data_IF_511102393606
#
_entry.id   IF_511102393606
#
_cell.length_a   1.000
_cell.length_b   1.000
_cell.length_c   1.000
_cell.angle_alpha   90.00
_cell.angle_beta   90.00
_cell.angle_gamma   90.00
#
_symmetry.space_group_name_H-M   'P 1'
#
loop_
_entity.id
_entity.type
_entity.pdbx_description
1 polymer ?
#
# COMPACT_ATOMS: atom_id res chain seq x y z
N UNK A 1 34.39 -39.45 -9.96
CA UNK A 1 34.19 -38.08 -8.92
C UNK A 1 33.29 -38.73 -7.77
N UNK A 2 34.07 -38.64 -6.60
CA UNK A 2 33.51 -39.47 -5.32
C UNK A 2 31.94 -39.05 -5.18
N UNK A 3 31.40 -40.20 -4.72
CA UNK A 3 30.23 -40.33 -4.51
C UNK A 3 29.56 -39.28 -3.44
N UNK A 4 30.35 -38.85 -2.49
CA UNK A 4 30.41 -37.37 -1.54
C UNK A 4 30.37 -36.20 -2.27
N UNK A 5 31.05 -35.93 -3.04
CA UNK A 5 31.02 -34.19 -3.75
C UNK A 5 29.97 -34.43 -4.67
N UNK A 6 29.05 -35.81 -5.48
CA UNK A 6 28.01 -35.74 -6.36
C UNK A 6 26.84 -35.64 -5.24
N UNK A 7 26.65 -36.53 -4.07
CA UNK A 7 25.99 -35.75 -3.11
C UNK A 7 25.65 -34.01 -2.17
N UNK A 8 26.77 -33.80 -2.40
CA UNK A 8 26.84 -32.63 -1.79
C UNK A 8 26.47 -31.25 -3.14
N UNK A 9 26.63 -31.69 -4.14
CA UNK A 9 26.35 -30.74 -5.34
C UNK A 9 24.85 -31.16 -5.70
N UNK A 10 24.43 -32.03 -5.39
CA UNK A 10 22.87 -32.65 -5.54
C UNK A 10 21.99 -31.94 -4.61
N UNK A 11 22.40 -31.55 -3.24
CA UNK A 11 21.89 -31.20 -1.95
C UNK A 11 21.85 -29.55 -2.15
N UNK A 12 22.66 -28.96 -2.72
CA UNK A 12 22.91 -27.75 -2.93
C UNK A 12 22.34 -27.06 -4.01
N UNK A 13 21.85 -27.58 -5.22
CA UNK A 13 20.90 -27.30 -6.34
C UNK A 13 19.30 -27.76 -5.53
N UNK A 14 19.05 -28.53 -5.05
CA UNK A 14 17.69 -28.93 -4.66
C UNK A 14 17.60 -27.56 -3.86
N UNK A 15 18.40 -27.58 -2.64
CA UNK A 15 18.15 -26.21 -1.63
C UNK A 15 18.08 -24.74 -2.71
N UNK A 16 18.55 -24.62 -3.65
CA UNK A 16 18.48 -23.21 -4.42
C UNK A 16 17.39 -23.86 -5.33
N UNK A 17 16.38 -24.58 -6.36
CA UNK A 17 15.49 -25.22 -6.96
C UNK A 17 14.46 -24.92 -6.01
N UNK A 18 14.56 -25.41 -4.40
CA UNK A 18 13.02 -25.15 -3.54
C UNK A 18 13.29 -23.87 -2.96
N UNK A 19 14.31 -22.99 -2.97
CA UNK A 19 14.65 -21.66 -2.04
C UNK A 19 13.82 -20.76 -3.12
N UNK A 20 14.30 -20.99 -4.58
CA UNK A 20 13.70 -20.21 -5.35
C UNK A 20 12.65 -20.51 -5.96
N UNK A 21 11.51 -21.61 -6.20
CA UNK A 21 10.08 -21.77 -5.83
C UNK A 21 9.29 -21.03 -5.00
N UNK A 22 10.05 -21.45 -3.81
CA UNK A 22 9.04 -20.58 -2.80
C UNK A 22 9.35 -19.50 -2.82
N UNK A 23 10.50 -18.55 -3.13
CA UNK A 23 10.27 -17.17 -3.20
C UNK A 23 9.96 -16.90 -4.31
N UNK A 24 9.40 -17.52 -5.20
CA UNK A 24 8.38 -16.82 -6.61
C UNK A 24 6.97 -17.53 -6.06
N UNK A 25 6.92 -18.51 -5.47
CA UNK A 25 5.69 -18.46 -5.04
C UNK A 25 5.17 -17.82 -3.79
N UNK A 26 5.85 -17.18 -3.48
CA UNK A 26 5.19 -15.93 -2.30
C UNK A 26 5.21 -14.48 -2.52
N UNK A 27 5.30 -14.13 -3.84
CA UNK A 27 5.54 -13.41 -4.66
C UNK A 27 4.16 -12.97 -5.77
N UNK A 28 3.50 -12.95 -6.06
CA UNK A 28 2.24 -12.80 -7.49
C UNK A 28 2.44 -11.58 -7.82
N UNK A 29 2.88 -11.21 -8.78
CA UNK A 29 2.92 -9.61 -9.55
C UNK A 29 2.38 -10.15 -10.72
N UNK A 30 1.66 -8.68 -10.79
CA UNK A 30 0.56 -8.30 -11.87
C UNK A 30 0.65 -7.70 -12.87
N UNK A 31 0.71 -7.89 -14.11
CA UNK A 31 0.94 -6.73 -15.04
C UNK A 31 0.07 -5.07 -14.73
N UNK A 32 -1.05 -5.21 -13.90
CA UNK A 32 -1.34 -4.32 -13.26
C UNK A 32 -0.42 -3.35 -12.47
N UNK A 33 0.74 -3.62 -12.17
CA UNK A 33 1.80 -3.17 -11.29
C UNK A 33 1.13 -3.26 -9.86
N UNK A 34 0.82 -4.28 -9.81
CA UNK A 34 -0.17 -5.26 -8.27
C UNK A 34 0.55 -6.10 -8.34
N UNK A 35 1.35 -6.36 -6.83
CA UNK A 35 2.64 -7.43 -5.90
C UNK A 35 1.40 -8.14 -4.66
N UNK A 36 1.05 -9.49 -4.52
CA UNK A 36 0.59 -10.02 -3.53
C UNK A 36 1.94 -10.77 -3.17
N UNK A 37 2.04 -10.67 -2.06
CA UNK A 37 2.95 -11.55 -1.08
C UNK A 37 1.85 -12.13 -0.19
N UNK A 38 2.07 -13.49 -0.33
CA UNK A 38 1.87 -14.35 0.80
C UNK A 38 2.39 -14.03 2.29
N UNK A 39 2.03 -14.33 3.34
CA UNK A 39 3.13 -14.50 4.55
C UNK A 39 3.10 -15.46 4.72
N UNK A 40 2.10 -16.89 4.31
CA UNK A 40 2.50 -17.96 4.81
C UNK A 40 4.10 -18.41 4.12
N UNK A 41 4.98 -19.00 4.97
CA UNK A 41 6.15 -19.47 5.20
C UNK A 41 7.33 -17.89 4.84
N UNK A 42 6.57 -16.96 4.93
CA UNK A 42 7.91 -15.50 4.70
C UNK A 42 7.91 -14.95 6.11
N UNK A 43 8.36 -15.84 6.79
CA UNK A 43 8.60 -15.87 8.29
C UNK A 43 10.64 -15.31 7.98
N UNK A 44 10.92 -14.63 8.64
CA UNK A 44 11.93 -14.11 8.89
C UNK A 44 12.97 -12.94 7.87
N UNK A 45 14.27 -12.96 7.41
CA UNK A 45 15.37 -11.61 7.05
C UNK A 45 15.64 -11.38 8.77
N UNK A 46 16.47 -10.06 8.24
CA UNK A 46 17.31 -9.69 9.01
C UNK A 46 16.49 -8.85 10.22
N UNK A 47 15.36 -8.85 10.89
CA UNK A 47 14.81 -8.93 12.22
C UNK A 47 14.33 -7.34 12.16
N UNK A 48 13.69 -6.69 13.03
CA UNK A 48 12.79 -5.32 13.04
C UNK A 48 14.09 -5.14 13.89
N UNK A 49 15.18 -5.53 14.14
CA UNK A 49 16.53 -4.79 14.36
C UNK A 49 17.11 -4.09 13.53
N UNK A 50 16.46 -4.72 12.08
CA UNK A 50 17.38 -4.14 10.93
C UNK A 50 16.45 -3.21 9.95
N UNK A 51 15.84 -2.45 10.27
CA UNK A 51 14.94 -1.75 9.02
C UNK A 51 15.95 -1.46 8.18
N UNK A 52 16.47 -1.30 7.91
CA UNK A 52 17.73 -0.46 6.70
C UNK A 52 17.72 -1.87 6.54
N UNK A 53 17.37 -2.93 6.14
CA UNK A 53 17.60 -4.28 5.82
C UNK A 53 15.76 -4.78 4.91
N UNK A 54 16.40 -5.67 3.75
CA UNK A 54 14.72 -6.03 2.95
C UNK A 54 14.48 -7.19 4.00
N UNK A 55 13.39 -7.09 3.89
CA UNK A 55 12.51 -8.14 4.90
C UNK A 55 11.52 -9.51 3.77
N UNK A 56 11.12 -10.25 4.10
CA UNK A 56 10.72 -11.43 3.02
C UNK A 56 9.07 -10.91 2.97
N UNK A 57 8.46 -10.57 3.90
CA UNK A 57 7.16 -9.81 3.54
C UNK A 57 7.29 -8.33 3.83
N UNK A 58 8.22 -7.80 2.24
CA UNK A 58 8.16 -6.60 2.12
C UNK A 58 7.87 -5.91 0.58
N UNK A 59 6.83 -4.56 0.41
CA UNK A 59 6.63 -4.59 -1.00
C UNK A 59 7.88 -4.06 -1.76
N UNK A 60 8.06 -4.29 -2.98
CA UNK A 60 9.19 -4.01 -4.07
C UNK A 60 9.61 -2.33 -4.27
N UNK A 61 10.49 -2.13 -4.47
CA UNK A 61 10.96 -0.55 -4.78
C UNK A 61 9.58 0.20 -5.65
N UNK A 62 9.33 1.04 -5.20
CA UNK A 62 8.59 2.15 -5.14
C UNK A 62 6.94 1.77 -5.42
N UNK A 63 6.87 0.07 -4.66
CA UNK A 63 5.57 -0.15 -4.39
C UNK A 63 5.45 0.48 -2.67
N UNK A 64 4.08 0.49 -2.69
CA UNK A 64 3.98 0.13 -0.76
C UNK A 64 2.43 -1.07 -0.55
N UNK A 65 2.38 -0.87 0.49
CA UNK A 65 1.11 -1.42 0.95
C UNK A 65 0.00 -0.80 1.13
N UNK A 66 -0.96 -1.47 0.06
CA UNK A 66 -2.25 -0.77 -0.15
C UNK A 66 -3.31 -1.89 0.48
N UNK A 67 -3.21 -2.86 0.51
CA UNK A 67 -4.27 -3.79 1.39
C UNK A 67 -4.10 -5.34 2.13
N UNK A 68 -4.38 -5.87 2.87
CA UNK A 68 -4.09 -7.13 3.82
C UNK A 68 -5.42 -8.24 3.51
N UNK A 69 -4.79 -9.30 3.75
CA UNK A 69 -6.25 -9.91 3.29
C UNK A 69 -5.47 -11.66 3.88
N UNK A 70 -6.91 -11.79 4.44
CA UNK A 70 -7.13 -13.43 5.04
C UNK A 70 -7.44 -14.35 4.55
N UNK A 71 -7.19 -15.89 4.79
CA UNK A 71 -8.04 -17.00 4.40
C UNK A 71 -8.99 -17.33 4.93
N UNK A 72 -8.88 -17.79 6.18
CA UNK A 72 -10.25 -18.39 7.03
C UNK A 72 -10.16 -18.29 8.36
N UNK A 73 -8.72 -17.07 9.18
CA UNK A 73 -8.82 -16.85 10.34
C UNK A 73 -9.46 -15.69 10.66
N UNK A 74 -10.44 -14.83 10.48
CA UNK A 74 -11.26 -13.98 10.38
C UNK A 74 -10.45 -12.97 11.02
N UNK A 75 -9.25 -12.84 10.01
CA UNK A 75 -8.01 -11.77 10.27
C UNK A 75 -7.38 -11.93 11.82
N UNK A 76 -7.38 -13.22 12.20
CA UNK A 76 -6.65 -13.63 13.35
C UNK A 76 -5.16 -13.95 12.57
N UNK A 77 -4.77 -14.03 11.39
CA UNK A 77 -3.90 -14.29 10.67
C UNK A 77 -3.90 -12.86 9.58
N UNK A 78 -2.71 -12.50 9.08
CA UNK A 78 -2.76 -12.09 7.86
C UNK A 78 -1.95 -12.62 7.15
N UNK A 79 -2.35 -13.24 5.40
CA UNK A 79 -2.12 -14.20 4.92
C UNK A 79 -1.83 -13.63 3.88
N UNK A 80 -2.18 -12.33 3.35
CA UNK A 80 -2.06 -12.09 1.88
C UNK A 80 -1.80 -9.99 2.44
N UNK A 81 -0.42 -9.69 2.13
CA UNK A 81 -0.17 -8.05 1.79
C UNK A 81 -0.40 -8.01 0.42
N UNK A 82 -1.17 -6.99 -0.16
CA UNK A 82 -1.33 -6.47 -1.15
C UNK A 82 -0.52 -5.15 -1.41
N UNK A 83 0.59 -4.99 -2.44
CA UNK A 83 1.35 -4.35 -2.33
C UNK A 83 1.20 -3.38 -4.01
N UNK A 84 0.82 -1.94 -4.06
CA UNK A 84 0.81 -1.80 -5.24
C UNK A 84 1.72 -0.51 -5.83
N UNK A 85 2.28 -0.36 -6.84
CA UNK A 85 3.20 0.45 -7.57
C UNK A 85 2.58 1.68 -7.52
N UNK A 86 2.84 2.98 -6.23
CA UNK A 86 2.88 3.91 -5.77
C UNK A 86 3.59 5.00 -6.48
N UNK A 87 4.86 4.59 -6.75
CA UNK A 87 5.62 6.05 -7.11
C UNK A 87 6.29 6.22 -8.31
N UNK A 88 5.51 6.45 -9.00
CA UNK A 88 5.54 6.60 -10.64
C UNK A 88 7.33 7.39 -11.14
N UNK A 89 7.45 8.82 -9.97
CA UNK A 89 8.56 9.61 -10.21
C UNK A 89 9.78 9.28 -9.43
N UNK A 90 9.66 8.12 -8.61
CA UNK A 90 10.75 7.57 -7.90
C UNK A 90 11.89 7.33 -8.84
N UNK A 91 12.73 7.72 -8.62
CA UNK A 91 14.31 7.14 -9.41
C UNK A 91 14.32 6.18 -8.80
N UNK A 92 14.59 4.93 -10.15
CA UNK A 92 15.03 3.36 -9.75
C UNK A 92 16.02 3.57 -8.85
N UNK A 93 15.51 2.53 -7.97
CA UNK A 93 17.04 2.06 -7.02
C UNK A 93 18.20 1.18 -7.61
N UNK A 94 17.77 0.76 -8.84
CA UNK A 94 18.05 -0.53 -9.38
C UNK A 94 18.61 -2.06 -8.41
N UNK A 95 17.90 -2.09 -7.77
CA UNK A 95 17.89 -3.05 -6.81
C UNK A 95 18.76 -2.92 -5.48
N UNK A 96 19.21 -1.61 -5.34
CA UNK A 96 19.60 -1.58 -4.30
C UNK A 96 18.77 -0.82 -2.77
N UNK A 97 19.11 -1.50 -1.94
CA UNK A 97 18.36 -1.78 -0.30
C UNK A 97 19.11 -0.92 0.40
N UNK A 98 18.34 0.57 0.97
CA UNK A 98 17.29 0.39 1.33
C UNK A 98 16.36 1.32 0.06
N UNK A 99 14.99 0.72 -0.36
CA UNK A 99 14.29 0.94 -1.46
C UNK A 99 13.91 2.65 -1.07
N UNK A 100 13.96 2.83 0.07
CA UNK A 100 12.87 4.37 0.31
C UNK A 100 14.34 4.92 1.52
N UNK A 101 14.25 6.57 1.62
CA UNK A 101 15.08 7.10 2.24
C UNK A 101 15.38 6.84 4.21
N UNK A 102 14.45 6.55 4.38
CA UNK A 102 14.44 6.26 6.28
C UNK A 102 13.57 5.37 6.20
N UNK A 103 13.87 4.27 7.38
CA UNK A 103 12.65 3.31 7.61
C UNK A 103 12.81 2.81 8.98
N UNK A 104 12.03 2.49 9.23
CA UNK A 104 12.06 2.01 10.96
C UNK A 104 10.74 1.15 11.45
N UNK A 105 10.56 0.44 12.71
CA UNK A 105 9.72 -0.03 12.76
C UNK A 105 9.02 0.01 13.83
N UNK A 106 7.48 -0.82 13.89
CA UNK A 106 6.59 -0.15 14.90
C UNK A 106 6.07 -1.56 14.95
N UNK A 107 6.02 -1.48 16.68
CA UNK A 107 4.84 -2.50 17.33
C UNK A 107 3.20 -2.22 16.89
N UNK A 108 2.54 -2.99 16.18
CA UNK A 108 1.39 -2.67 15.38
C UNK A 108 0.40 -2.69 16.60
N UNK A 109 0.34 -3.37 17.86
CA UNK A 109 -0.10 -3.46 19.19
C UNK A 109 0.17 -1.87 20.11
N UNK A 110 1.48 -1.68 19.96
CA UNK A 110 1.49 -0.21 20.74
C UNK A 110 1.33 1.14 19.91
N UNK A 111 1.86 0.88 18.56
CA UNK A 111 2.11 2.11 17.95
C UNK A 111 1.37 2.07 16.74
N UNK A 112 -0.10 2.38 16.20
CA UNK A 112 -0.71 1.90 15.33
C UNK A 112 -0.31 2.01 14.01
N UNK A 113 0.16 3.76 14.50
CA UNK A 113 0.44 3.89 13.13
C UNK A 113 1.91 4.45 13.16
N UNK A 114 2.14 4.45 11.62
CA UNK A 114 3.97 4.90 10.76
C UNK A 114 3.88 6.50 11.81
N UNK A 115 2.87 7.34 11.94
CA UNK A 115 3.08 9.06 12.28
C UNK A 115 3.24 9.00 13.66
N UNK A 116 3.82 9.23 14.17
CA UNK A 116 4.07 10.15 15.33
C UNK A 116 4.21 11.29 15.85
N UNK A 117 3.09 12.11 16.24
CA UNK A 117 2.94 13.38 16.49
C UNK A 117 4.43 13.91 17.62
N UNK A 118 5.35 13.04 18.56
CA UNK A 118 6.33 13.16 19.36
C UNK A 118 7.35 13.66 18.63
N UNK A 119 7.61 12.68 17.39
CA UNK A 119 8.90 12.75 16.40
C UNK A 119 8.15 12.99 14.88
N UNK A 120 7.44 14.05 14.82
CA UNK A 120 7.01 14.58 13.49
C UNK A 120 8.08 14.44 12.65
N UNK A 121 9.47 15.12 12.81
CA UNK A 121 10.72 15.02 11.68
C UNK A 121 10.97 14.09 11.60
N UNK A 122 10.71 12.61 11.95
CA UNK A 122 11.38 11.49 11.75
C UNK A 122 10.32 10.69 11.12
N UNK A 123 8.86 10.96 11.27
CA UNK A 123 7.79 10.20 11.14
C UNK A 123 6.69 10.54 10.32
N UNK A 124 6.87 12.10 9.70
CA UNK A 124 6.31 12.64 8.46
C UNK A 124 6.22 11.66 7.45
N UNK A 125 5.40 12.09 6.38
CA UNK A 125 5.29 11.10 5.57
C UNK A 125 5.65 9.77 5.23
N UNK A 126 5.51 9.23 6.38
CA UNK A 126 5.77 7.49 6.69
C UNK A 126 4.56 6.88 6.07
N UNK A 127 4.72 5.90 5.76
CA UNK A 127 3.99 4.36 5.11
C UNK A 127 4.10 3.36 5.24
N UNK A 128 3.53 2.40 5.35
CA UNK A 128 3.42 0.47 5.45
C UNK A 128 4.39 0.02 4.30
N UNK A 129 5.33 -0.64 4.82
CA UNK A 129 6.16 -1.30 3.56
C UNK A 129 6.23 -2.85 3.74
N UNK A 130 5.94 -3.22 4.60
CA UNK A 130 6.06 -4.62 5.18
C UNK A 130 5.69 -5.11 6.49
N UNK A 131 5.65 -6.06 6.97
CA UNK A 131 5.32 -6.91 8.39
C UNK A 131 6.66 -7.93 8.19
N UNK A 132 6.54 -8.59 9.62
CA UNK A 132 7.26 -9.78 10.06
C UNK A 132 6.56 -10.60 10.97
N UNK A 133 6.93 -11.72 10.62
CA UNK A 133 6.85 -12.56 11.80
C UNK A 133 7.87 -13.50 12.06
N UNK A 134 8.37 -14.15 13.40
CA UNK A 134 9.57 -15.33 13.16
C UNK A 134 8.62 -16.68 12.66
N UNK A 135 7.11 -16.36 12.74
CA UNK A 135 6.65 -17.86 12.90
C UNK A 135 5.65 -18.19 11.44
N UNK A 136 5.31 -19.25 11.04
CA UNK A 136 4.80 -19.70 9.64
C UNK A 136 4.15 -18.85 8.75
N UNK A 137 3.23 -17.87 9.77
CA UNK A 137 1.73 -16.72 9.22
C UNK A 137 2.07 -16.25 9.91
N UNK A 138 1.83 -14.86 9.41
CA UNK A 138 1.54 -13.56 10.41
C UNK A 138 0.70 -13.58 11.58
N UNK A 139 1.06 -14.38 12.36
CA UNK A 139 -0.45 -14.83 13.45
C UNK A 139 -1.00 -12.95 14.27
N UNK A 140 -1.90 -13.56 14.89
CA UNK A 140 -2.62 -12.34 15.83
C UNK A 140 -2.61 -13.15 17.13
N UNK A 141 -2.88 -13.84 17.03
CA UNK A 141 -2.86 -15.40 18.33
C UNK A 141 -1.93 -15.96 18.98
N UNK A 142 -1.78 -15.66 20.47
CA UNK A 142 -0.37 -16.03 21.01
C UNK A 142 -0.67 -16.32 22.42
N UNK A 143 0.01 -17.27 22.70
CA UNK A 143 0.55 -17.68 24.24
C UNK A 143 0.43 -16.18 25.10
N UNK A 144 0.03 -16.22 26.41
CA UNK A 144 -0.02 -14.86 26.87
C UNK A 144 0.89 -14.67 27.75
N UNK A 145 2.19 -15.68 27.56
CA UNK A 145 3.26 -15.41 28.32
C UNK A 145 4.51 -14.98 27.16
N UNK A 146 3.85 -14.79 26.27
CA UNK A 146 5.30 -14.73 25.06
C UNK A 146 4.66 -13.27 24.72
N UNK A 147 6.07 -12.56 25.06
CA UNK A 147 6.18 -11.42 24.34
C UNK A 147 6.58 -11.17 22.69
N UNK A 148 5.12 -11.49 22.18
CA UNK A 148 5.65 -11.36 20.58
C UNK A 148 5.43 -9.98 19.72
N UNK A 149 6.54 -9.42 19.74
CA UNK A 149 6.34 -8.10 19.18
C UNK A 149 6.03 -8.87 17.71
N UNK A 150 5.03 -8.39 17.48
CA UNK A 150 4.62 -8.18 15.73
C UNK A 150 4.81 -7.17 15.04
N UNK A 151 6.15 -6.96 14.28
CA UNK A 151 6.78 -5.71 14.23
C UNK A 151 6.23 -5.59 12.81
N UNK A 152 5.92 -4.55 12.51
CA UNK A 152 5.58 -3.86 10.83
C UNK A 152 6.50 -2.65 10.51
N UNK A 153 6.96 -2.82 9.31
CA UNK A 153 7.76 -1.63 8.36
C UNK A 153 7.40 -0.40 7.98
N UNK A 154 7.74 0.89 8.77
CA UNK A 154 7.34 1.98 8.15
C UNK A 154 8.33 2.68 7.82
N UNK A 155 8.11 3.35 6.43
CA UNK A 155 9.10 4.01 5.40
C UNK A 155 9.06 5.43 5.22
N UNK A 156 9.83 6.14 5.09
CA UNK A 156 9.39 7.54 4.38
C UNK A 156 8.98 7.49 3.09
N UNK A 157 8.40 8.17 2.62
CA UNK A 157 8.14 8.52 1.11
C UNK A 157 9.18 9.13 0.44
N UNK A 158 9.41 9.05 -0.85
CA UNK A 158 10.70 9.62 -2.02
C UNK A 158 10.70 11.10 -1.71
N UNK A 159 11.65 11.30 -2.36
CA UNK A 159 11.30 13.19 -2.48
C UNK A 159 10.33 13.33 -3.24
N UNK A 160 9.62 14.69 -2.82
CA UNK A 160 8.58 15.40 -3.88
C UNK A 160 6.94 14.70 -3.47
N UNK A 161 6.70 13.25 -2.96
CA UNK A 161 5.91 12.70 -2.03
C UNK A 161 5.17 13.48 -0.94
N UNK A 162 3.94 13.22 -0.91
CA UNK A 162 4.19 13.28 0.96
C UNK A 162 2.33 12.72 0.91
N UNK A 163 2.09 12.19 2.50
CA UNK A 163 1.23 11.87 2.86
C UNK A 163 -0.18 12.79 3.14
N UNK A 164 -1.29 13.01 2.41
CA UNK A 164 -2.57 13.73 2.92
C UNK A 164 -2.95 13.50 3.91
N UNK A 165 -2.60 14.04 5.06
CA UNK A 165 -3.53 13.28 6.53
C UNK A 165 -4.34 14.01 6.64
N UNK A 166 -5.33 14.34 5.77
CA UNK A 166 -6.66 15.03 6.02
C UNK A 166 -7.68 14.18 5.14
N UNK A 167 -7.05 13.08 4.11
CA UNK A 167 -7.86 12.29 3.74
C UNK A 167 -7.90 11.08 4.00
N UNK A 168 -7.15 10.79 5.11
CA UNK A 168 -6.95 9.39 5.60
C UNK A 168 -8.66 8.60 6.52
N UNK A 169 -8.56 7.31 6.10
CA UNK A 169 -9.91 7.22 6.44
C UNK A 169 -9.26 5.69 6.79
N UNK A 170 -10.28 5.13 7.30
CA UNK A 170 -9.95 3.29 8.37
C UNK A 170 -10.70 2.39 7.50
N UNK A 171 -10.44 1.36 7.21
CA UNK A 171 -10.88 0.08 6.60
C UNK A 171 -11.17 -1.08 7.71
N UNK A 172 -12.25 -1.10 7.78
CA UNK A 172 -12.24 -2.28 8.82
C UNK A 172 -12.35 -3.63 7.82
N UNK A 173 -11.82 -4.66 8.85
CA UNK A 173 -11.98 -6.02 9.06
C UNK A 173 -13.05 -6.53 9.12
N UNK A 174 -13.56 -6.44 9.84
CA UNK A 174 -15.26 -6.54 10.21
C UNK A 174 -16.42 -5.58 9.55
N UNK A 175 -18.11 -5.85 10.02
CA UNK A 175 -18.74 -5.64 9.47
C UNK A 175 -19.22 -4.78 10.63
N UNK A 176 -20.51 -3.56 10.38
CA UNK A 176 -21.35 -3.37 11.30
C UNK A 176 -21.85 -4.14 12.19
N UNK A 177 -21.91 -5.28 12.55
CA UNK A 177 -22.20 -6.28 13.57
C UNK A 177 -20.93 -6.95 14.26
N UNK A 178 -19.57 -6.06 14.27
CA UNK A 178 -18.52 -6.90 14.44
C UNK A 178 -18.27 -8.26 14.09
N UNK A 179 -18.46 -8.54 13.27
CA UNK A 179 -18.23 -9.72 12.76
C UNK A 179 -17.33 -9.97 11.59
N UNK A 180 -15.79 -10.25 12.20
CA UNK A 180 -15.12 -9.98 10.82
C UNK A 180 -15.05 -10.97 10.00
N UNK A 181 -14.89 -10.02 8.87
CA UNK A 181 -15.20 -11.34 7.36
C UNK A 181 -13.99 -12.22 7.43
N UNK A 182 -15.35 -12.91 7.54
CA UNK A 182 -14.94 -14.76 7.20
C UNK A 182 -15.15 -15.40 5.62
N UNK A 183 -14.76 -16.28 5.73
CA UNK A 183 -13.93 -17.12 4.32
C UNK A 183 -13.48 -16.67 3.49
N UNK A 184 -13.08 -17.92 1.92
CA UNK A 184 -11.29 -18.10 1.50
C UNK A 184 -11.68 -16.88 0.78
N UNK A 185 -11.08 -16.19 1.74
CA UNK A 185 -9.90 -14.77 0.30
C UNK A 185 -10.89 -13.16 0.39
N UNK A 186 -11.16 -12.67 2.26
CA UNK A 186 -11.67 -11.74 2.01
C UNK A 186 -10.06 -10.33 2.02
N UNK A 187 -10.31 -9.37 1.00
CA UNK A 187 -9.69 -8.31 0.80
C UNK A 187 -9.70 -6.92 1.69
N UNK A 188 -9.06 -6.40 2.68
CA UNK A 188 -9.05 -5.38 3.10
C UNK A 188 -8.02 -4.51 2.12
N UNK A 189 -8.79 -3.30 1.67
CA UNK A 189 -7.65 -2.23 0.28
C UNK A 189 -7.97 -1.15 0.45
N UNK A 190 -7.05 -0.30 1.18
CA UNK A 190 -7.38 1.27 0.41
C UNK A 190 -7.62 1.63 -1.22
N UNK A 191 -8.33 2.63 -1.43
CA UNK A 191 -8.89 3.29 -3.09
C UNK A 191 -7.52 3.55 -2.73
N UNK A 192 -7.82 3.98 -4.81
CA UNK A 192 -6.42 4.16 -5.53
C UNK A 192 -6.15 5.40 -4.99
N UNK A 193 -4.94 5.12 -5.55
CA UNK A 193 -3.95 6.52 -4.81
C UNK A 193 -3.64 6.45 -3.23
N UNK A 194 -4.07 5.33 -2.16
CA UNK A 194 -3.91 5.97 -1.18
C UNK A 194 -3.21 4.39 -0.60
N UNK A 195 -2.16 4.52 0.47
CA UNK A 195 -1.23 3.67 0.87
C UNK A 195 -1.74 3.43 2.75
N UNK A 196 -1.74 2.02 3.25
CA UNK A 196 -1.53 1.97 4.17
C UNK A 196 -0.62 2.80 5.31
N UNK A 197 -1.25 3.01 6.45
CA UNK A 197 -0.09 4.48 7.25
C UNK A 197 -0.34 3.78 8.53
N UNK A 198 -1.07 3.06 8.74
CA UNK A 198 -1.39 2.68 10.32
C UNK A 198 -2.07 0.89 10.04
N UNK A 199 -2.45 0.37 11.20
CA UNK A 199 -2.63 -1.14 11.37
C UNK A 199 -2.84 -1.29 12.85
N UNK A 200 -3.88 -1.91 13.53
CA UNK A 200 -4.13 -2.10 14.70
C UNK A 200 -4.70 -3.41 14.90
N UNK A 201 -4.35 -3.87 16.06
CA UNK A 201 -5.30 -5.36 16.46
C UNK A 201 -6.39 -5.25 17.79
N UNK A 202 -7.17 -5.48 18.35
CA UNK A 202 -7.83 -5.64 19.34
C UNK A 202 -8.14 -7.20 19.62
N UNK A 203 -8.17 -7.03 20.78
CA UNK A 203 -8.48 -8.07 21.88
C UNK A 203 -9.97 -8.32 21.44
N UNK A 204 -10.63 -9.45 20.96
CA UNK A 204 -11.79 -10.26 21.35
C UNK A 204 -12.65 -10.66 22.23
N UNK A 205 -13.50 -9.94 22.97
CA UNK A 205 -14.17 -10.04 24.10
C UNK A 205 -14.49 -11.35 24.23
N UNK A 206 -15.15 -12.04 23.24
CA UNK A 206 -16.14 -13.05 23.12
C UNK A 206 -15.01 -14.66 23.26
N UNK A 207 -13.46 -14.41 22.50
CA UNK A 207 -12.65 -15.94 22.64
C UNK A 207 -11.85 -15.93 23.66
N UNK A 208 -11.93 -14.77 24.86
CA UNK A 208 -11.92 -14.92 26.23
C UNK A 208 -10.68 -15.78 26.57
N UNK A 209 -10.88 -17.38 26.20
CA UNK A 209 -10.36 -18.22 26.80
C UNK A 209 -10.22 -19.76 25.60
N UNK A 210 -9.68 -19.48 24.65
CA UNK A 210 -9.19 -21.32 24.54
C UNK A 210 -8.12 -21.44 24.86
N UNK A 211 -8.12 -22.09 25.72
CA UNK A 211 -6.43 -22.94 26.77
C UNK A 211 -5.33 -21.46 27.25
N UNK A 212 -6.13 -20.27 27.27
CA UNK A 212 -5.60 -19.37 28.16
C UNK A 212 -4.52 -18.68 27.16
N UNK A 213 -5.13 -18.42 25.97
CA UNK A 213 -4.51 -17.57 24.59
C UNK A 213 -5.16 -16.23 24.45
N UNK A 214 -4.79 -15.37 24.31
CA UNK A 214 -5.49 -14.29 24.23
C UNK A 214 -5.79 -14.06 22.31
N UNK A 215 -7.01 -14.28 22.16
CA UNK A 215 -6.83 -14.12 20.55
C UNK A 215 -7.53 -12.60 20.43
N UNK A 216 -6.34 -12.12 19.55
CA UNK A 216 -6.07 -10.45 18.70
C UNK A 216 -6.92 -10.72 17.64
N UNK A 217 -7.65 -9.96 16.88
CA UNK A 217 -7.33 -9.50 15.36
C UNK A 217 -7.61 -8.38 14.90
N UNK A 218 -6.73 -8.30 13.50
CA UNK A 218 -6.76 -7.19 13.04
C UNK A 218 -7.74 -6.19 12.82
N UNK A 219 -8.37 -4.89 13.42
CA UNK A 219 -9.41 -3.80 13.16
C UNK A 219 -9.60 -3.31 12.37
N UNK A 220 -8.44 -2.78 11.88
CA UNK A 220 -8.77 -1.86 10.72
C UNK A 220 -7.48 -1.80 10.27
N UNK A 221 -7.13 -1.04 8.76
CA UNK A 221 -5.72 -0.35 8.18
C UNK A 221 -6.07 0.91 7.95
N UNK A 222 -5.23 1.98 8.62
CA UNK A 222 -5.57 3.66 7.83
C UNK A 222 -4.70 3.35 6.75
N UNK A 223 -5.99 3.92 5.92
CA UNK A 223 -5.39 4.08 4.08
C UNK A 223 -5.37 5.86 4.02
N UNK A 224 -4.65 6.19 3.55
CA UNK A 224 -4.19 7.45 3.63
C UNK A 224 -3.79 8.16 1.95
N UNK A 225 -3.86 9.13 1.21
CA UNK A 225 -3.66 9.77 0.07
C UNK A 225 -1.95 9.87 0.11
N UNK A 226 -1.80 9.56 -0.99
CA UNK A 226 -0.60 10.00 -1.35
C UNK A 226 -0.39 11.00 -2.64
N UNK A 227 -0.22 12.01 -2.60
CA UNK A 227 -0.24 13.08 -3.49
C UNK A 227 1.41 13.68 -3.80
N UNK A 228 1.92 13.91 -4.92
CA UNK A 228 2.90 14.32 -5.90
C UNK A 228 3.25 16.01 -5.63
N UNK A 229 4.21 16.69 -5.42
CA UNK A 229 4.50 17.69 -5.46
C UNK A 229 3.91 18.87 -4.50
N UNK A 230 3.00 19.70 -4.98
CA UNK A 230 2.08 20.76 -3.61
C UNK A 230 1.66 19.92 -2.82
N UNK A 231 1.75 20.41 -1.80
CA UNK A 231 0.37 19.76 -0.46
C UNK A 231 -0.93 20.43 -1.05
N UNK A 232 -1.63 19.04 -1.57
CA UNK A 232 -2.84 19.73 -1.74
C UNK A 232 -3.69 18.76 -0.58
N UNK A 233 -4.66 19.15 0.29
CA UNK A 233 -5.50 18.53 1.08
C UNK A 233 -6.98 17.63 0.15
N UNK A 234 -7.09 16.86 0.17
CA UNK A 234 -8.14 16.73 -0.70
C UNK A 234 -9.13 15.68 0.92
N UNK A 235 -10.42 15.62 0.28
CA UNK A 235 -11.42 15.13 1.46
C UNK A 235 -10.86 13.07 1.07
N UNK A 236 -11.47 12.71 2.36
CA UNK A 236 -11.58 11.22 2.12
C UNK A 236 -12.58 10.56 0.77
N UNK A 237 -12.35 9.41 0.10
CA UNK A 237 -13.25 8.90 -0.65
C UNK A 237 -14.69 8.44 -0.12
N UNK A 238 -15.20 9.15 -0.61
CA UNK A 238 -16.26 8.80 -0.65
C UNK A 238 -16.84 7.55 -1.55
N UNK A 239 -16.90 6.15 -0.48
CA UNK A 239 -17.39 4.44 -0.96
C UNK A 239 -19.11 5.28 -1.26
N UNK A 240 -19.58 5.19 -2.67
CA UNK A 240 -21.03 5.42 -2.78
C UNK A 240 -21.29 3.94 -3.00
N UNK A 241 -22.10 2.93 -2.02
CA UNK A 241 -22.56 2.01 -2.43
C UNK A 241 -24.07 2.19 -3.11
N UNK A 242 -24.06 1.81 -4.13
CA UNK A 242 -25.83 2.55 -4.62
C UNK A 242 -27.06 1.76 -3.28
N UNK A 243 -27.50 2.82 -3.17
CA UNK A 243 -28.93 2.30 -2.29
C UNK A 243 -28.53 1.91 -0.78
N UNK A 244 -27.19 2.45 -0.38
CA UNK A 244 -26.65 2.31 0.72
C UNK A 244 -25.89 3.85 1.82
N UNK A 245 -26.28 4.75 2.73
CA UNK A 245 -25.41 5.42 3.02
C UNK A 245 -24.12 5.43 2.62
N UNK A 246 -23.17 6.62 2.46
CA UNK A 246 -21.51 6.42 2.34
C UNK A 246 -21.23 5.85 3.13
N UNK A 247 -19.95 4.64 3.39
CA UNK A 247 -19.50 3.76 3.98
C UNK A 247 -18.68 5.02 4.60
N UNK A 248 -18.08 5.41 4.28
CA UNK A 248 -17.43 6.53 4.96
C UNK A 248 -17.36 8.24 4.35
N UNK A 249 -18.69 8.41 4.70
CA UNK A 249 -18.69 10.04 4.49
C UNK A 249 -18.79 10.67 6.05
N UNK A 250 -17.41 11.46 6.07
CA UNK A 250 -17.32 12.39 7.02
C UNK A 250 -18.40 13.16 6.45
N UNK A 251 -19.17 14.03 6.63
CA UNK A 251 -20.11 14.94 6.49
C UNK A 251 -18.70 16.22 7.01
N UNK A 252 -18.78 16.67 5.51
CA UNK A 252 -17.96 17.95 5.43
C UNK A 252 -18.40 19.02 4.17
N UNK A 253 -19.61 19.22 4.34
CA UNK A 253 -20.33 20.05 3.52
C UNK A 253 -19.40 21.65 3.61
N UNK A 254 -18.39 21.46 4.60
CA UNK A 254 -17.35 22.61 4.45
C UNK A 254 -15.90 22.27 3.99
N UNK A 255 -15.02 23.13 3.15
CA UNK A 255 -13.56 22.99 3.22
C UNK A 255 -13.20 22.66 5.00
N UNK A 256 -12.56 21.28 5.11
CA UNK A 256 -11.99 21.19 6.44
C UNK A 256 -11.48 22.49 7.13
N UNK A 257 -11.40 23.44 7.94
CA UNK A 257 -10.63 24.00 8.51
C UNK A 257 -9.59 23.21 9.21
N UNK A 258 -8.13 23.46 8.38
CA UNK A 258 -6.69 22.89 9.04
C UNK A 258 -7.26 23.19 10.52
N UNK A 259 -7.06 22.13 11.44
CA UNK A 259 -6.72 22.29 12.81
C UNK A 259 -5.78 22.90 13.09
N UNK A 260 -5.56 24.12 14.00
CA UNK A 260 -4.06 24.39 14.55
C UNK A 260 -3.32 24.06 14.30
N UNK A 261 -3.01 22.93 15.22
CA UNK A 261 -2.48 22.16 15.47
C UNK A 261 -1.08 21.55 14.20
N UNK A 262 -2.15 21.48 13.15
CA UNK A 262 -1.95 20.39 12.01
C UNK A 262 -1.39 22.13 10.74
N UNK A 263 -1.45 23.45 11.41
CA UNK A 263 -1.39 24.35 10.15
C UNK A 263 0.01 24.57 9.87
N UNK A 264 0.91 24.12 10.67
CA UNK A 264 2.29 24.34 10.24
C UNK A 264 2.69 22.94 9.04
N UNK A 265 1.70 22.27 9.05
CA UNK A 265 2.44 21.30 7.45
C UNK A 265 1.76 22.18 6.15
N UNK A 266 1.13 23.03 6.34
CA UNK A 266 0.74 23.44 5.17
C UNK A 266 1.03 24.91 4.72
N UNK A 267 0.75 25.28 3.22
CA UNK A 267 2.13 26.32 3.16
C UNK A 267 0.95 27.21 3.31
N UNK A 268 1.02 28.05 4.20
CA UNK A 268 -0.01 29.69 4.22
C UNK A 268 -0.63 29.72 3.10
N UNK A 269 -2.14 30.62 3.16
CA UNK A 269 -2.79 31.03 2.34
C UNK A 269 -1.99 31.39 1.15
N UNK A 270 -2.00 30.91 -0.01
CA UNK A 270 -1.73 30.93 -1.12
C UNK A 270 -2.93 32.21 -1.45
N UNK A 271 -2.36 33.52 -1.21
CA UNK A 271 -3.85 34.61 -2.23
C UNK A 271 -4.21 34.28 -3.55
N UNK A 272 -3.95 33.33 -4.26
CA UNK A 272 -4.71 33.70 -5.50
C UNK A 272 -5.46 32.22 -5.66
N UNK A 273 -6.97 31.99 -5.68
CA UNK A 273 -7.67 31.35 -6.17
C UNK A 273 -6.89 31.18 -7.70
N UNK A 274 -6.54 29.90 -8.26
CA UNK A 274 -6.16 29.20 -9.40
C UNK A 274 -7.51 28.68 -10.26
N UNK A 275 -8.35 29.41 -10.93
CA UNK A 275 -9.73 29.16 -11.54
C UNK A 275 -9.07 27.85 -12.31
N UNK A 276 -9.71 26.82 -11.61
CA UNK A 276 -9.68 25.45 -12.37
C UNK A 276 -10.67 25.66 -13.43
N UNK A 277 -10.47 25.83 -14.85
CA UNK A 277 -11.12 25.68 -15.93
C UNK A 277 -11.59 24.33 -16.23
N UNK A 278 -12.77 23.64 -15.74
CA UNK A 278 -13.37 22.64 -16.12
C UNK A 278 -13.31 23.22 -17.62
N UNK A 279 -13.25 21.98 -18.69
CA UNK A 279 -13.76 22.42 -20.15
C UNK A 279 -14.37 21.60 -19.87
N UNK A 280 -16.07 22.18 -19.88
CA UNK A 280 -17.11 21.83 -20.06
C UNK A 280 -17.30 21.31 -21.68
N UNK A 281 -16.93 19.72 -22.22
CA UNK A 281 -17.65 19.63 -23.26
C UNK A 281 -18.82 19.85 -23.43
N UNK A 282 -19.06 20.74 -24.16
CA UNK A 282 -20.49 20.53 -24.54
C UNK A 282 -21.03 19.16 -25.70
N UNK A 283 -21.66 18.20 -24.90
CA UNK A 283 -22.33 16.69 -25.19
C UNK A 283 -23.83 17.69 -25.25
N UNK A 284 -23.53 18.33 -26.86
CA UNK A 284 -25.09 18.57 -27.13
C UNK A 284 -25.46 17.57 -28.63
N UNK A 285 -26.26 16.77 -27.93
CA UNK A 285 -27.41 15.78 -29.41
C UNK A 285 -26.56 14.59 -29.73
N UNK A 286 -26.35 13.81 -29.23
CA UNK A 286 -26.36 12.19 -30.31
C UNK A 286 -27.97 11.15 -29.36
N UNK A 287 -28.90 11.67 -29.56
CA UNK A 287 -29.96 10.47 -28.66
C UNK A 287 -29.95 9.14 -29.90
N UNK A 288 -29.14 8.54 -29.05
CA UNK A 288 -29.86 6.49 -29.70
C UNK A 288 -30.63 6.50 -29.03
N UNK A 289 -31.76 6.22 -30.01
CA UNK A 289 -33.24 5.46 -30.21
C UNK A 289 -32.85 4.00 -30.05
N UNK A 290 -32.85 3.54 -28.61
CA UNK A 290 -33.15 2.01 -28.94
C UNK A 290 -34.14 1.56 -28.60
N UNK A 291 -34.71 1.20 -29.88
CA UNK A 291 -35.80 0.21 -29.96
C UNK A 291 -35.61 -1.58 -29.46
N UNK A 292 -36.41 -1.50 -28.85
CA UNK A 292 -36.63 -3.01 -28.36
C UNK A 292 -36.74 -4.08 -29.33
N UNK A 293 -36.24 -5.16 -29.53
CA UNK A 293 -36.92 -6.01 -30.20
C UNK A 293 -36.21 -7.22 -29.77
N UNK A 294 -36.60 -8.05 -29.63
CA UNK A 294 -36.47 -9.59 -28.97
C UNK A 294 -35.29 -10.33 -29.73
N UNK A 295 -34.40 -10.71 -29.39
CA UNK A 295 -33.38 -12.14 -30.30
C UNK A 295 -32.82 -12.85 -29.96
N UNK A 296 -33.29 -14.13 -30.31
CA UNK A 296 -33.31 -15.58 -29.30
C UNK A 296 -31.89 -15.71 -29.49
N UNK A 297 -31.07 -16.98 -28.49
CA UNK A 297 -29.68 -17.35 -28.59
C UNK A 297 -29.58 -18.04 -30.15
N UNK A 298 -28.31 -18.13 -30.72
CA UNK A 298 -27.89 -18.96 -31.44
C UNK A 298 -26.17 -18.82 -30.90
N UNK A 299 -25.35 -19.65 -31.06
CA UNK A 299 -23.57 -19.51 -30.60
C UNK A 299 -23.85 -19.45 -32.80
N UNK A 300 -22.82 -18.48 -32.36
CA UNK A 300 -21.67 -18.48 -33.97
C UNK A 300 -20.60 -17.70 -33.34
N UNK A 301 -19.63 -17.89 -33.61
CA UNK A 301 -18.16 -17.37 -33.16
C UNK A 301 -17.92 -16.53 -34.93
N UNK A 302 -18.33 -15.20 -34.62
CA UNK A 302 -17.72 -14.23 -36.44
C UNK A 302 -16.80 -13.26 -35.35
N UNK A 303 -15.29 -13.81 -36.64
CA UNK A 303 -14.24 -12.67 -35.74
C UNK A 303 -14.33 -11.53 -35.95
N UNK A 304 -14.32 -10.62 -35.57
CA UNK A 304 -14.22 -9.34 -35.41
C UNK A 304 -13.06 -8.67 -36.07
N UNK A 305 -12.89 -8.28 -37.23
CA UNK A 305 -11.85 -7.51 -38.34
C UNK A 305 -10.87 -6.69 -36.71
N UNK A 306 -9.54 -6.72 -36.91
CA UNK A 306 -8.43 -5.93 -36.31
C UNK A 306 -8.21 -4.63 -37.11
N UNK A 307 -8.80 -3.62 -36.44
CA UNK A 307 -7.71 -2.31 -37.64
C UNK A 307 -6.80 -1.96 -37.26
N UNK A 308 -6.10 -1.55 -38.59
CA UNK A 308 -4.04 -1.72 -38.26
C UNK A 308 -4.33 -0.59 -37.43
N UNK A 309 -3.41 -0.11 -36.50
CA UNK A 309 -3.36 1.32 -35.58
C UNK A 309 -2.24 1.51 -36.56
N UNK A 310 -2.03 3.11 -37.19
CA UNK A 310 -1.08 3.62 -37.95
C UNK A 310 -1.09 5.15 -37.05
N UNK A 311 -0.13 4.87 -36.00
CA UNK A 311 0.10 6.42 -35.60
C UNK A 311 1.83 6.44 -35.12
N UNK A 312 2.12 7.73 -36.48
CA UNK A 312 3.56 7.52 -36.37
C UNK A 312 3.57 8.33 -34.79
N UNK A 313 4.74 7.86 -34.14
CA UNK A 313 4.95 8.89 -32.66
C UNK A 313 6.21 9.67 -32.99
N UNK A 314 5.61 10.86 -33.14
CA UNK A 314 6.91 11.60 -33.40
C UNK A 314 7.44 12.25 -32.59
N UNK A 315 8.46 12.31 -32.27
CA UNK A 315 9.67 12.94 -30.82
C UNK A 315 9.19 14.43 -30.96
N UNK A 316 9.14 14.72 -29.70
CA UNK A 316 9.43 16.27 -29.63
C UNK A 316 10.55 16.10 -29.12
N UNK A 317 11.56 16.84 -29.15
CA UNK A 317 12.75 17.47 -28.65
C UNK A 317 12.59 18.63 -27.86
N UNK A 318 12.87 18.13 -26.70
CA UNK A 318 12.78 18.84 -25.62
C UNK A 318 14.13 19.97 -25.29
N UNK A 319 15.07 20.89 -25.47
CA UNK A 319 16.08 21.64 -25.01
C UNK A 319 15.95 21.83 -23.81
N UNK A 320 17.06 21.42 -23.01
CA UNK A 320 17.10 21.60 -21.45
C UNK A 320 18.39 23.26 -21.78
N UNK A 321 17.56 24.16 -21.34
CA UNK A 321 18.78 25.37 -20.85
C UNK A 321 19.15 25.20 -19.30
N UNK A 322 20.41 24.69 -19.45
CA UNK A 322 21.30 24.12 -18.32
C UNK A 322 21.52 26.11 -17.86
N UNK A 323 20.70 26.53 -16.58
CA UNK A 323 21.52 27.89 -16.05
C UNK A 323 22.72 27.63 -15.82
N UNK A 324 23.93 28.45 -15.64
CA UNK A 324 25.41 28.77 -14.98
C UNK A 324 25.03 28.39 -13.56
N UNK A 325 25.81 27.67 -12.88
CA UNK A 325 25.83 27.97 -11.17
C UNK A 325 27.82 28.15 -10.91
N UNK A 326 27.34 29.13 -11.38
CA UNK A 326 29.02 30.05 -10.85
C UNK A 326 28.73 30.03 -8.83
N UNK A 327 29.75 29.07 -8.73
CA UNK A 327 30.39 28.68 -7.36
C UNK A 327 31.51 29.33 -7.12
N UNK A 328 31.45 30.43 -6.39
CA UNK A 328 32.23 31.63 -5.21
C UNK A 328 32.55 30.39 -3.86
N UNK A 329 33.79 29.74 -4.55
CA UNK A 329 34.36 29.72 -3.02
C UNK A 329 34.36 30.33 -1.56
N UNK A 330 34.18 30.01 -0.39
CA UNK A 330 34.85 30.33 0.66
C UNK A 330 34.58 29.09 1.67
N UNK A 331 35.55 28.27 2.43
CA UNK A 331 36.48 28.47 3.11
C UNK A 331 35.95 28.79 4.55
N UNK A 332 36.72 27.87 5.04
CA UNK A 332 37.07 27.05 6.24
C UNK A 332 36.61 28.16 7.51
N UNK A 333 35.92 27.58 8.80
CA UNK A 333 36.21 27.21 10.10
C UNK A 333 35.82 26.61 10.87
N UNK A 334 35.26 25.64 11.37
CA UNK A 334 35.51 25.10 12.84
C UNK A 334 34.47 23.64 12.97
#
# INVERSE_FOLDING_TARGET
MDSGMLFLYLSSLLASVLGTQFYYGMYKSYGTGDTVITTYHGNGGPGPESPHRKWQVECFDGEAAVGIGDNIWDFGALTYVFCKFMFPFKPPSQGVYPYYPYCFVKDYLKDPFCYSKNNHSLTANTFVTGYYDTDFVWWTFFPPNENFNQPYKCCRLPRGYYIDYLSCYYVTTHDLYFEYYDGNFFLVQCATGYVITGTTAKQVPIHNTYQGYIERRIEWIQCCRVGWGAIIGVPPPIINVPGRPPAYSGQYVTPPTVPAGYAHQYRKKRSVPVEVYYAQDDMTNHTINIDDEDIYMADTEIPLPRAPFTGDATHYDVHYTVPDLNIAESVLRL
#
